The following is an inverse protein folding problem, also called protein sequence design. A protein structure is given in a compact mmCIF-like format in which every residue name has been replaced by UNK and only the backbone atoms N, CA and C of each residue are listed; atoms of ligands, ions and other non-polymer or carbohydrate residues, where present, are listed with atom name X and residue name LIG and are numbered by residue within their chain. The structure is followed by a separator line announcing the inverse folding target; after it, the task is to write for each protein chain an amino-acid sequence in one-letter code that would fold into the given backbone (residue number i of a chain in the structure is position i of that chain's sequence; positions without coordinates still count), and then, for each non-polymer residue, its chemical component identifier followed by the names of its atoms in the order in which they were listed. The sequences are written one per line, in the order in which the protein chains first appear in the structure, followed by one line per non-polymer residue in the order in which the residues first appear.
data_IF_407752667228
#
_entry.id   IF_407752667228
#
_cell.length_a   1.000
_cell.length_b   1.000
_cell.length_c   1.000
_cell.angle_alpha   90.00
_cell.angle_beta   90.00
_cell.angle_gamma   90.00
#
_symmetry.space_group_name_H-M   'P 1'
#
loop_
_entity.id
_entity.type
_entity.pdbx_description
1 polymer ?
#
# COMPACT_ATOMS: atom_id res chain seq x y z
N UNK A 1 -11.89 -14.13 -12.80
CA UNK A 1 -12.08 -14.28 -14.16
C UNK A 1 -10.93 -14.06 -14.75
N UNK A 2 -10.11 -14.81 -15.36
CA UNK A 2 -8.53 -14.15 -15.94
C UNK A 2 -8.56 -13.91 -17.73
N UNK A 3 -10.14 -13.81 -17.97
CA UNK A 3 -9.71 -13.26 -19.52
C UNK A 3 -11.45 -12.77 -19.93
N UNK A 4 -11.86 -11.67 -19.11
CA UNK A 4 -12.75 -10.58 -19.40
C UNK A 4 -12.14 -9.44 -19.88
N UNK A 5 -12.04 -9.20 -20.87
CA UNK A 5 -11.56 -8.09 -21.90
C UNK A 5 -12.73 -6.43 -21.24
N UNK A 6 -12.03 -5.20 -20.71
CA UNK A 6 -12.67 -4.55 -20.13
C UNK A 6 -12.66 -3.33 -20.81
N UNK A 7 -13.84 -3.10 -21.47
CA UNK A 7 -13.81 -1.88 -22.25
C UNK A 7 -14.97 -1.09 -22.39
N UNK A 8 -14.71 0.33 -22.37
CA UNK A 8 -15.16 1.69 -21.96
C UNK A 8 -15.52 2.20 -23.80
N UNK A 9 -16.41 3.26 -23.73
CA UNK A 9 -16.80 4.02 -24.80
C UNK A 9 -15.62 5.15 -25.23
N UNK A 10 -14.72 5.11 -26.46
CA UNK A 10 -14.02 6.31 -26.87
C UNK A 10 -14.48 7.76 -26.25
N UNK A 11 -16.06 7.82 -26.41
CA UNK A 11 -16.26 8.96 -26.11
C UNK A 11 -16.74 9.21 -24.52
N UNK A 12 -16.44 8.17 -23.91
CA UNK A 12 -16.49 8.11 -22.35
C UNK A 12 -15.87 9.41 -21.64
N UNK A 13 -16.17 10.36 -21.19
CA UNK A 13 -15.85 12.15 -20.48
C UNK A 13 -14.26 11.40 -19.58
N UNK A 14 -14.93 10.73 -18.42
CA UNK A 14 -14.27 10.85 -17.22
C UNK A 14 -13.23 9.20 -17.49
N UNK A 15 -13.61 8.20 -17.85
CA UNK A 15 -12.53 6.71 -17.94
C UNK A 15 -11.88 6.44 -19.21
N UNK A 16 -11.06 5.64 -18.98
CA UNK A 16 -10.20 4.81 -19.99
C UNK A 16 -9.39 4.16 -19.53
N UNK A 17 -9.43 2.97 -20.70
CA UNK A 17 -9.35 1.48 -20.24
C UNK A 17 -7.52 1.15 -20.80
N UNK A 18 -7.00 1.16 -20.56
CA UNK A 18 -5.30 0.67 -20.90
C UNK A 18 -4.80 -0.37 -20.27
N UNK A 19 -4.78 -1.81 -20.87
CA UNK A 19 -4.34 -3.08 -20.87
C UNK A 19 -5.25 -3.73 -19.79
N UNK A 20 -6.47 -3.41 -19.97
CA UNK A 20 -7.43 -3.92 -19.17
C UNK A 20 -7.71 -3.26 -17.46
N UNK A 21 -6.73 -2.47 -17.56
CA UNK A 21 -6.86 -1.46 -16.20
C UNK A 21 -7.58 -0.31 -16.58
N UNK A 22 -8.36 0.33 -15.56
CA UNK A 22 -9.05 1.51 -15.88
C UNK A 22 -8.61 2.74 -14.89
N UNK A 23 -8.51 3.36 -15.54
CA UNK A 23 -8.01 5.05 -15.45
C UNK A 23 -9.12 6.01 -15.95
N UNK A 24 -8.86 7.14 -14.78
CA UNK A 24 -9.43 9.03 -14.94
C UNK A 24 -8.66 8.72 -16.13
N UNK A 25 -9.61 9.76 -17.35
CA UNK A 25 -9.47 10.26 -18.39
C UNK A 25 -8.08 10.37 -18.84
N UNK A 26 -7.41 11.50 -17.48
CA UNK A 26 -6.29 12.49 -17.69
C UNK A 26 -5.26 11.41 -17.33
N UNK A 27 -5.32 10.13 -16.76
CA UNK A 27 -4.71 8.63 -16.49
C UNK A 27 -3.77 9.28 -15.21
N UNK A 28 -4.15 10.50 -14.49
CA UNK A 28 -3.85 10.66 -13.14
C UNK A 28 -4.65 9.66 -12.00
N UNK A 29 -5.66 9.39 -12.26
CA UNK A 29 -5.96 7.99 -11.13
C UNK A 29 -6.14 6.84 -11.69
N UNK A 30 -6.00 5.78 -11.03
CA UNK A 30 -5.92 4.78 -11.35
C UNK A 30 -7.06 3.88 -10.54
N UNK A 31 -7.92 3.57 -11.09
CA UNK A 31 -9.37 3.11 -10.40
C UNK A 31 -9.56 1.53 -10.14
N UNK A 32 -9.16 0.71 -10.65
CA UNK A 32 -8.57 -0.79 -10.83
C UNK A 32 -8.03 -1.36 -11.44
N UNK A 33 -7.08 -2.10 -11.43
CA UNK A 33 -6.41 -3.50 -11.80
C UNK A 33 -6.66 -4.46 -12.34
N UNK A 34 -7.02 -4.79 -13.55
CA UNK A 34 -7.78 -6.22 -13.90
C UNK A 34 -6.41 -7.09 -14.26
N UNK A 35 -5.01 -6.47 -14.29
CA UNK A 35 -3.73 -7.10 -14.89
C UNK A 35 -3.83 -8.41 -14.28
N UNK A 36 -3.02 -9.48 -14.97
CA UNK A 36 -2.94 -10.69 -14.75
C UNK A 36 -0.70 -10.88 -14.85
N UNK A 37 -0.27 -9.79 -14.35
CA UNK A 37 1.06 -9.98 -14.35
C UNK A 37 2.14 -10.01 -12.94
N UNK A 38 2.88 -11.17 -12.86
CA UNK A 38 2.74 -11.12 -11.48
C UNK A 38 3.58 -9.73 -11.06
N UNK A 39 4.39 -8.99 -10.93
CA UNK A 39 5.25 -7.93 -11.44
C UNK A 39 4.00 -6.53 -11.91
N UNK A 40 3.74 -5.99 -11.08
CA UNK A 40 2.61 -4.76 -11.67
C UNK A 40 3.85 -3.30 -11.28
N UNK A 41 4.18 -2.96 -12.62
CA UNK A 41 4.47 -1.67 -11.97
C UNK A 41 3.41 -0.38 -12.25
N UNK A 42 3.25 0.44 -11.53
CA UNK A 42 2.13 1.58 -11.99
C UNK A 42 2.93 3.07 -13.11
N UNK A 43 2.01 3.18 -13.83
CA UNK A 43 2.57 3.66 -14.44
C UNK A 43 2.95 5.52 -14.17
N UNK A 44 3.82 5.77 -14.89
CA UNK A 44 4.19 7.83 -13.97
C UNK A 44 3.63 8.81 -14.50
N UNK A 45 2.29 8.40 -14.98
CA UNK A 45 1.28 9.47 -15.13
C UNK A 45 0.77 9.32 -13.63
N UNK A 46 0.29 8.53 -13.15
CA UNK A 46 -0.34 8.01 -12.21
C UNK A 46 0.31 8.80 -10.69
N UNK A 47 -1.30 9.45 -10.40
CA UNK A 47 -0.77 10.19 -8.93
C UNK A 47 -1.79 9.61 -8.07
N UNK A 48 -2.58 9.00 -8.11
CA UNK A 48 -3.69 8.79 -6.78
C UNK A 48 -3.86 6.99 -7.54
N UNK A 49 -3.53 6.45 -6.42
CA UNK A 49 -4.61 4.89 -6.36
C UNK A 49 -5.86 5.00 -5.31
N UNK A 50 -6.55 4.66 -6.24
CA UNK A 50 -8.43 4.86 -5.36
C UNK A 50 -8.10 3.83 -4.50
N UNK A 51 -9.61 3.56 -3.98
CA UNK A 51 -9.78 2.69 -2.53
C UNK A 51 -9.63 1.57 -3.76
N UNK A 52 -9.71 0.31 -3.18
CA UNK A 52 -9.86 -0.57 -3.75
C UNK A 52 -9.07 -1.13 -4.90
N UNK A 53 -8.38 -0.54 -5.52
CA UNK A 53 -7.87 -0.30 -7.15
C UNK A 53 -7.04 -1.74 -7.40
N UNK A 54 -6.68 -2.15 -6.08
CA UNK A 54 -5.84 -3.55 -6.49
C UNK A 54 -6.76 -4.81 -5.66
N UNK A 55 -7.93 -4.40 -5.09
CA UNK A 55 -8.35 -5.49 -3.86
C UNK A 55 -8.56 -7.05 -4.63
N UNK A 56 -8.29 -7.86 -4.27
CA UNK A 56 -8.07 -9.31 -4.21
C UNK A 56 -7.57 -9.81 -5.77
N UNK A 57 -6.55 -8.83 -6.14
CA UNK A 57 -5.49 -9.39 -7.28
C UNK A 57 -4.56 -10.46 -6.93
N UNK A 58 -4.96 -11.55 -6.96
CA UNK A 58 -4.43 -12.68 -6.32
C UNK A 58 -3.06 -13.05 -7.61
N UNK A 59 -3.30 -12.52 -8.74
CA UNK A 59 -2.28 -12.26 -9.66
C UNK A 59 -0.99 -11.66 -9.31
N UNK A 60 -0.67 -10.88 -8.92
CA UNK A 60 0.08 -10.27 -8.62
C UNK A 60 0.92 -9.80 -7.14
N UNK A 61 2.39 -10.72 -7.07
CA UNK A 61 3.14 -11.09 -6.75
C UNK A 61 4.28 -9.65 -6.19
N UNK A 62 4.28 -8.69 -7.16
CA UNK A 62 5.30 -8.03 -6.63
C UNK A 62 4.70 -6.14 -7.31
N UNK A 63 4.80 -5.01 -6.31
CA UNK A 63 3.88 -3.67 -7.24
C UNK A 63 5.33 -2.73 -6.69
N UNK A 64 5.25 -1.89 -7.87
CA UNK A 64 6.38 -1.01 -8.13
C UNK A 64 5.88 0.43 -8.05
N UNK A 65 5.62 1.31 -7.79
CA UNK A 65 5.34 2.28 -7.12
C UNK A 65 5.76 3.79 -7.59
N UNK A 66 5.83 4.22 -8.53
CA UNK A 66 6.65 5.92 -9.48
C UNK A 66 6.64 6.68 -8.03
N UNK A 67 7.70 7.66 -8.26
CA UNK A 67 7.58 8.91 -7.24
C UNK A 67 6.46 9.94 -7.87
N UNK A 68 5.65 9.57 -8.83
CA UNK A 68 4.50 10.72 -8.99
C UNK A 68 3.36 10.35 -8.02
N UNK A 69 3.54 9.01 -7.69
CA UNK A 69 2.17 8.47 -6.73
C UNK A 69 2.35 9.22 -5.10
N UNK A 70 1.61 10.05 -5.27
CA UNK A 70 1.37 10.99 -3.69
C UNK A 70 0.34 10.41 -2.63
N UNK A 71 -0.67 9.51 -3.23
CA UNK A 71 -2.11 9.25 -2.63
C UNK A 71 -2.28 7.66 -2.87
N UNK A 72 -2.88 7.18 -1.83
CA UNK A 72 -2.92 5.35 -1.85
C UNK A 72 -4.49 5.53 -1.10
N UNK A 73 -5.21 4.96 -1.48
CA UNK A 73 -6.61 4.87 -0.72
C UNK A 73 -6.91 3.78 -0.05
N UNK A 74 -7.99 3.42 0.75
CA UNK A 74 -8.34 2.76 1.70
C UNK A 74 -8.31 1.28 0.80
N UNK A 75 -8.10 0.50 1.37
CA UNK A 75 -8.10 -0.93 0.90
C UNK A 75 -6.84 -1.08 -0.18
N UNK A 76 -6.35 -0.42 -0.74
CA UNK A 76 -6.08 -0.24 -2.07
C UNK A 76 -5.30 -1.54 -2.56
N UNK A 77 -4.81 -2.22 -1.87
CA UNK A 77 -4.02 -3.26 -1.65
C UNK A 77 -4.50 -4.78 -0.88
N UNK A 78 -5.65 -4.21 -0.18
CA UNK A 78 -6.47 -5.37 0.52
C UNK A 78 -6.75 -6.45 -0.20
N UNK A 79 -6.93 -7.51 0.21
CA UNK A 79 -6.82 -9.48 0.22
C UNK A 79 -5.90 -9.64 -1.29
N UNK A 80 -5.56 -9.39 -1.37
CA UNK A 80 -4.14 -9.45 -2.22
C UNK A 80 -3.20 -10.89 -1.89
N UNK A 81 -3.64 -12.13 -2.15
CA UNK A 81 -3.18 -13.32 -0.87
C UNK A 81 -1.82 -13.76 -1.53
N UNK A 82 -1.77 -12.96 -2.74
CA UNK A 82 -0.21 -13.57 -3.31
C UNK A 82 1.11 -12.34 -3.10
N UNK A 83 0.66 -11.17 -2.92
CA UNK A 83 1.16 -9.97 -3.00
C UNK A 83 2.84 -10.49 -1.47
N UNK A 84 3.55 -10.24 -2.38
CA UNK A 84 4.98 -10.74 -1.40
C UNK A 84 5.86 -8.92 -0.98
N UNK A 85 5.94 -8.23 -1.79
CA UNK A 85 6.10 -6.75 -1.72
C UNK A 85 5.76 -5.94 -2.56
N UNK A 86 5.88 -4.98 -1.49
CA UNK A 86 5.63 -3.14 -2.51
C UNK A 86 6.80 -2.47 -2.44
N UNK A 87 7.09 -1.81 -3.63
CA UNK A 87 8.57 -0.39 -3.73
C UNK A 87 7.15 0.33 -3.52
N UNK A 88 7.63 1.47 -2.50
CA UNK A 88 6.32 2.92 -2.30
C UNK A 88 7.07 4.17 -3.27
N UNK A 89 6.78 4.48 -3.29
CA UNK A 89 6.99 6.13 -3.93
C UNK A 89 7.10 6.85 -3.06
N UNK A 90 8.64 7.35 -3.21
CA UNK A 90 9.05 8.42 -2.01
C UNK A 90 8.09 10.05 -1.23
N UNK A 91 7.12 10.12 -2.27
CA UNK A 91 6.40 11.16 -2.43
C UNK A 91 5.01 11.06 -1.38
N UNK A 92 5.03 9.69 -1.27
CA UNK A 92 4.32 9.00 0.06
C UNK A 92 3.84 9.83 1.31
N UNK A 93 3.05 10.57 1.93
CA UNK A 93 3.02 11.22 3.55
C UNK A 93 2.39 10.49 4.21
N UNK A 94 1.30 9.81 3.45
CA UNK A 94 0.04 9.23 4.46
C UNK A 94 -0.13 7.62 3.62
N UNK A 95 -0.45 6.55 4.90
CA UNK A 95 -1.11 5.63 4.53
C UNK A 95 -2.24 5.77 5.31
N UNK A 96 -3.67 5.33 4.37
CA UNK A 96 -4.54 5.06 4.73
C UNK A 96 -4.96 4.02 5.10
N UNK A 97 -6.57 3.66 5.77
CA UNK A 97 -7.16 2.50 6.47
C UNK A 97 -6.95 1.03 5.83
N UNK A 98 -6.46 0.12 6.22
CA UNK A 98 -6.43 -1.41 5.88
C UNK A 98 -5.96 -1.56 4.42
N UNK A 99 -4.87 -0.65 4.03
CA UNK A 99 -4.10 -0.84 2.77
C UNK A 99 -3.49 -2.03 2.80
N UNK A 100 -3.72 -3.09 3.35
CA UNK A 100 -2.59 -4.31 3.34
C UNK A 100 -3.48 -5.15 4.36
N UNK A 101 -4.97 -4.78 4.20
CA UNK A 101 -5.86 -5.73 4.67
C UNK A 101 -5.69 -7.65 4.32
N UNK A 102 -5.25 -8.25 5.04
CA UNK A 102 -5.16 -9.87 4.51
C UNK A 102 -4.55 -10.29 3.46
N UNK A 103 -3.39 -9.71 3.32
CA UNK A 103 -2.48 -9.99 2.42
C UNK A 103 -1.01 -11.02 3.32
N UNK A 104 -1.86 -12.34 2.65
CA UNK A 104 -1.26 -13.17 3.71
C UNK A 104 0.21 -13.54 2.93
N UNK A 105 0.77 -13.41 2.25
CA UNK A 105 2.09 -13.41 1.78
C UNK A 105 3.23 -12.24 2.23
N UNK A 106 2.44 -10.82 2.35
CA UNK A 106 3.57 -9.87 2.76
C UNK A 106 3.94 -9.70 4.51
N UNK A 107 4.93 -10.46 4.35
CA UNK A 107 5.69 -10.22 5.38
C UNK A 107 6.69 -9.27 6.09
N UNK A 108 6.74 -8.49 4.76
CA UNK A 108 8.07 -7.29 5.37
C UNK A 108 7.37 -6.11 4.62
N UNK A 109 7.50 -4.75 5.20
CA UNK A 109 6.91 -3.71 4.59
C UNK A 109 8.71 -2.51 4.93
N UNK A 110 8.90 -2.13 4.27
CA UNK A 110 9.51 -0.56 3.90
C UNK A 110 8.73 0.51 3.65
N UNK A 111 7.96 0.84 5.07
CA UNK A 111 7.86 2.25 4.70
C UNK A 111 8.55 3.32 3.74
N UNK A 112 7.98 4.62 3.50
CA UNK A 112 8.20 5.94 2.16
C UNK A 112 9.14 6.59 3.29
N UNK A 113 10.38 6.95 2.61
CA UNK A 113 11.33 7.96 3.78
C UNK A 113 10.53 8.93 4.72
N UNK A 114 9.65 9.69 3.32
CA UNK A 114 8.72 10.74 3.73
C UNK A 114 6.60 10.66 4.53
N UNK A 115 7.27 9.21 5.09
CA UNK A 115 5.66 9.11 5.40
C UNK A 115 5.81 9.79 7.13
N UNK A 116 4.93 10.69 7.78
CA UNK A 116 4.34 11.22 8.43
C UNK A 116 3.21 10.71 9.17
N UNK A 117 1.99 9.80 8.32
CA UNK A 117 1.10 9.92 9.04
C UNK A 117 0.73 8.27 8.46
N UNK A 118 0.14 7.72 9.87
CA UNK A 118 0.03 5.55 9.62
C UNK A 118 -1.70 5.31 10.30
N UNK A 119 -2.44 5.51 9.37
CA UNK A 119 -4.07 5.50 9.48
C UNK A 119 -4.12 3.86 10.15
N UNK A 120 -4.13 2.99 10.93
CA UNK A 120 -4.51 2.00 10.49
C UNK A 120 -4.03 0.94 9.53
N UNK A 121 -3.30 0.93 8.61
CA UNK A 121 -2.86 0.80 7.63
C UNK A 121 -2.70 -0.65 6.90
N UNK A 122 -2.64 -1.52 8.10
CA UNK A 122 -2.04 -3.05 8.25
C UNK A 122 -3.57 -4.08 8.40
N UNK A 123 -4.49 -3.47 8.55
CA UNK A 123 -6.03 -4.00 8.56
C UNK A 123 -6.39 -4.41 9.99
N UNK A 124 -6.83 -5.50 10.57
CA UNK A 124 -7.33 -5.88 11.62
C UNK A 124 -6.49 -6.64 12.24
N UNK A 125 -6.10 -6.90 13.54
CA UNK A 125 -5.30 -7.93 13.93
C UNK A 125 -4.99 -9.11 13.30
N UNK A 126 -6.16 -10.12 12.96
CA UNK A 126 -6.35 -11.23 12.57
C UNK A 126 -6.00 -11.38 11.09
N UNK A 127 -5.81 -10.30 10.07
CA UNK A 127 -5.69 -9.98 9.33
C UNK A 127 -4.29 -9.76 8.75
N UNK A 128 -3.17 -8.78 9.54
CA UNK A 128 -2.00 -8.65 9.32
C UNK A 128 -1.09 -9.54 9.94
N UNK A 129 -0.37 -10.13 9.05
CA UNK A 129 0.78 -10.89 8.17
C UNK A 129 2.03 -10.96 8.47
N UNK A 130 2.43 -9.50 8.93
CA UNK A 130 3.51 -8.78 8.69
C UNK A 130 4.80 -9.61 9.93
N UNK A 131 5.90 -9.88 9.36
CA UNK A 131 6.95 -10.30 10.63
C UNK A 131 7.95 -9.31 10.58
N UNK A 132 7.90 -8.04 9.88
CA UNK A 132 9.02 -6.94 9.66
C UNK A 132 8.27 -5.70 9.43
N UNK A 133 8.42 -4.58 9.95
CA UNK A 133 8.11 -3.26 9.09
C UNK A 133 9.44 -2.74 9.47
N UNK A 134 9.66 -1.79 8.39
CA UNK A 134 10.76 -0.73 8.86
C UNK A 134 10.66 0.87 8.17
N UNK A 135 10.42 1.59 9.20
CA UNK A 135 10.21 3.39 9.28
C UNK A 135 11.31 4.02 9.18
N UNK A 136 11.44 4.48 8.11
CA UNK A 136 12.45 5.30 7.70
C UNK A 136 12.56 6.91 8.00
N UNK A 137 11.34 7.25 8.23
CA UNK A 137 10.99 7.92 9.02
C UNK A 137 11.66 9.22 10.03
N UNK A 138 12.13 9.88 10.32
CA UNK A 138 12.72 10.89 11.10
C UNK A 138 11.79 11.38 12.13
N UNK A 139 10.52 11.09 12.09
CA UNK A 139 9.59 11.50 13.14
C UNK A 139 8.12 10.97 11.79
N UNK A 140 7.27 10.62 13.45
CA UNK A 140 5.92 10.60 12.40
C UNK A 140 5.35 11.61 13.12
N UNK A 141 3.45 12.31 12.54
CA UNK A 141 2.93 13.40 13.26
C UNK A 141 1.43 11.88 13.94
N UNK A 142 1.27 11.17 13.08
CA UNK A 142 0.44 10.51 13.42
C UNK A 142 0.30 8.81 13.40
N UNK A 143 0.36 7.76 14.16
CA UNK A 143 0.83 6.56 14.09
C UNK A 143 -0.20 6.07 14.91
N UNK A 144 -0.94 4.68 13.91
CA UNK A 144 -1.67 3.71 14.58
C UNK A 144 -1.75 2.63 14.20
N UNK A 145 -0.57 1.61 15.31
CA UNK A 145 -0.28 0.09 14.70
C UNK A 145 -0.72 -0.66 15.30
N UNK A 146 -1.92 -0.76 15.88
CA UNK A 146 -2.27 -1.44 17.12
C UNK A 146 -3.00 -2.46 16.50
N UNK A 147 -2.88 -2.78 14.71
CA UNK A 147 -2.83 -3.89 14.05
C UNK A 147 -2.24 -5.02 14.41
N UNK A 148 -0.93 -4.09 14.25
CA UNK A 148 0.32 -4.98 14.15
C UNK A 148 0.70 -6.21 15.40
N UNK A 149 0.85 -7.18 15.04
CA UNK A 149 0.82 -8.27 15.59
C UNK A 149 2.63 -8.29 17.10
N UNK A 150 2.27 -8.71 18.23
CA UNK A 150 3.25 -8.42 18.66
C UNK A 150 4.61 -9.35 18.46
N UNK A 151 4.79 -10.39 17.78
CA UNK A 151 5.67 -10.94 16.84
C UNK A 151 6.67 -10.35 16.20
N UNK A 152 5.80 -8.83 15.71
CA UNK A 152 6.45 -8.21 14.57
C UNK A 152 7.62 -7.49 14.96
N UNK A 153 8.42 -7.55 13.76
CA UNK A 153 9.66 -6.80 14.23
C UNK A 153 9.47 -5.22 14.00
N UNK A 154 9.59 -4.26 14.52
CA UNK A 154 9.56 -2.94 14.16
C UNK A 154 10.99 -1.99 14.14
N UNK A 155 11.40 -1.84 12.96
CA UNK A 155 12.80 -0.95 12.75
C UNK A 155 12.77 0.16 12.39
N UNK A 156 13.57 1.41 13.46
CA UNK A 156 13.15 2.76 13.15
C UNK A 156 14.54 3.35 12.85
N UNK A 157 14.50 4.54 12.64
CA UNK A 157 15.85 5.43 12.11
C UNK A 157 16.10 5.88 13.93
N UNK A 158 15.65 5.94 14.71
CA UNK A 158 16.09 7.27 15.85
C UNK A 158 15.09 6.93 16.89
N UNK A 159 15.43 6.81 18.35
CA UNK A 159 14.60 7.35 19.38
C UNK A 159 13.73 7.85 19.51
N UNK A 160 13.96 8.86 18.47
CA UNK A 160 12.42 9.97 18.45
C UNK A 160 11.34 8.90 17.73
N UNK A 161 11.59 8.26 16.54
CA UNK A 161 10.66 7.28 15.98
C UNK A 161 9.91 6.07 17.04
N UNK A 162 10.93 5.89 17.85
CA UNK A 162 10.90 4.49 18.91
C UNK A 162 9.60 5.02 19.73
N UNK A 163 9.70 6.16 20.05
CA UNK A 163 9.00 6.84 21.56
C UNK A 163 7.41 6.55 20.50
N UNK A 164 7.59 7.26 19.52
CA UNK A 164 5.98 7.64 18.79
C UNK A 164 5.71 6.61 18.41
N UNK A 165 5.79 5.13 17.90
CA UNK A 165 5.83 3.39 17.82
C UNK A 165 5.24 3.26 19.04
N UNK A 166 6.18 3.40 20.34
CA UNK A 166 5.52 2.27 21.24
C UNK A 166 4.20 3.64 21.95
N UNK A 167 4.19 4.82 21.85
CA UNK A 167 3.02 5.72 22.16
C UNK A 167 2.02 5.07 21.22
N UNK A 168 1.97 4.75 19.95
CA UNK A 168 0.99 4.04 18.83
C UNK A 168 0.50 2.90 19.20
N UNK A 169 0.85 2.40 20.44
CA UNK A 169 0.05 1.30 20.99
C UNK A 169 0.89 -0.22 20.44
N UNK A 170 1.76 -0.10 19.47
CA UNK A 170 2.74 -1.38 19.36
C UNK A 170 3.21 -1.94 20.87
N UNK A 171 3.18 -3.46 20.67
CA UNK A 171 3.52 -3.75 21.62
C UNK A 171 4.89 -5.10 21.97
N UNK A 172 5.08 -5.21 20.37
CA UNK A 172 6.07 -5.88 20.04
C UNK A 172 7.64 -4.95 20.45
N UNK A 173 8.50 -5.74 19.55
CA UNK A 173 10.27 -5.45 19.99
C UNK A 173 10.49 -4.31 18.81
N UNK A 174 10.73 -3.16 19.11
CA UNK A 174 11.27 -2.18 18.25
C UNK A 174 12.77 -2.04 18.13
N UNK A 175 13.55 -1.61 17.46
CA UNK A 175 14.88 -1.91 17.01
C UNK A 175 15.31 -0.65 16.56
N UNK A 176 16.58 0.00 16.81
CA UNK A 176 17.11 1.33 16.27
C UNK A 176 17.48 0.73 15.24
N UNK A 177 18.16 1.33 13.90
CA UNK A 177 18.94 0.85 13.12
C UNK A 177 19.75 2.36 12.44
#
# INVERSE_FOLDING_TARGET
CPKVKITISSSNPYLKVINNDIYSKNGKTLYSVASTKANYKVKKSVKVIDDGAFYKNDNIKSIYLPDSVKKIGDEAFGDMKNLQSIRFSNSIKELDYAIFNKCKKLTTVKLPKKIQTIRGTFGGKKNCYLKKVYINATSLKKCNLKSIPKTCKIYVKNKKVKQQVKGAGFKGKILIR
#
